data_IF_098890146512
#
_entry.id   IF_098890146512
#
_cell.length_a   1.000
_cell.length_b   1.000
_cell.length_c   1.000
_cell.angle_alpha   90.00
_cell.angle_beta   90.00
_cell.angle_gamma   90.00
#
_symmetry.space_group_name_H-M   'P 1'
#
loop_
_entity.id
_entity.type
_entity.pdbx_description
1 polymer ?
#
# COMPACT_ATOMS: atom_id res chain seq x y z
N UNK A 1 -15.95 -4.89 -13.89
CA UNK A 1 -14.40 -4.23 -13.81
C UNK A 1 -14.45 -4.36 -15.43
N UNK A 2 -14.11 -3.05 -16.28
CA UNK A 2 -13.45 -2.85 -17.28
C UNK A 2 -12.34 -3.79 -17.72
N UNK A 3 -12.25 -4.21 -18.62
CA UNK A 3 -10.64 -5.10 -19.30
C UNK A 3 -9.66 -4.05 -19.19
N UNK A 4 -9.90 -2.69 -19.36
CA UNK A 4 -8.97 -1.96 -19.52
C UNK A 4 -8.50 -0.59 -18.46
N UNK A 5 -9.16 -1.19 -17.20
CA UNK A 5 -9.19 0.08 -16.36
C UNK A 5 -8.59 0.22 -15.65
N UNK A 6 -7.74 1.55 -15.49
CA UNK A 6 -6.34 1.87 -14.82
C UNK A 6 -6.71 2.97 -13.46
N UNK A 7 -6.32 2.47 -12.31
CA UNK A 7 -6.71 3.00 -10.94
C UNK A 7 -5.17 3.60 -10.71
N UNK A 8 -5.42 5.11 -10.75
CA UNK A 8 -4.01 5.81 -10.22
C UNK A 8 -4.14 6.19 -8.82
N UNK A 9 -3.74 6.13 -7.86
CA UNK A 9 -3.36 6.83 -6.87
C UNK A 9 -2.32 7.43 -6.46
N UNK A 10 -2.39 8.41 -5.97
CA UNK A 10 -1.34 9.53 -6.19
C UNK A 10 -1.27 10.11 -4.87
N UNK A 11 -0.10 10.52 -4.06
CA UNK A 11 0.16 10.89 -2.83
C UNK A 11 1.55 12.43 -2.43
N UNK A 12 0.95 12.96 -2.13
CA UNK A 12 2.25 14.37 -1.52
C UNK A 12 3.34 13.08 -0.04
N UNK A 13 4.60 13.56 -0.01
CA UNK A 13 5.12 13.47 0.82
C UNK A 13 4.82 14.88 1.99
N UNK A 14 5.28 14.39 3.46
CA UNK A 14 5.11 15.35 4.62
C UNK A 14 6.71 15.64 4.70
N UNK A 15 6.79 16.93 5.10
CA UNK A 15 7.66 17.03 6.22
C UNK A 15 6.68 17.85 7.45
N UNK A 16 7.90 17.14 8.57
CA UNK A 16 7.33 17.26 9.77
C UNK A 16 7.81 19.02 10.43
N UNK A 17 7.15 20.21 10.23
CA UNK A 17 7.98 21.55 10.95
C UNK A 17 8.33 21.20 12.20
N UNK A 18 7.47 20.87 13.40
CA UNK A 18 7.33 21.06 14.31
C UNK A 18 6.65 19.53 15.33
N UNK A 19 7.21 18.88 16.46
CA UNK A 19 6.74 18.14 17.34
C UNK A 19 6.80 16.99 16.15
N UNK A 20 7.33 16.26 15.83
CA UNK A 20 7.81 15.04 15.07
C UNK A 20 7.80 14.19 16.26
N UNK A 21 7.60 12.96 16.38
CA UNK A 21 7.48 11.46 17.14
C UNK A 21 6.60 12.10 18.79
N UNK A 22 6.23 13.29 19.01
CA UNK A 22 5.56 13.76 20.24
C UNK A 22 4.09 12.60 19.61
N UNK A 23 3.50 12.07 19.03
CA UNK A 23 2.47 11.30 18.33
C UNK A 23 2.78 9.83 18.65
N UNK A 24 4.20 9.57 18.90
CA UNK A 24 4.52 8.25 19.36
C UNK A 24 4.53 7.69 21.01
N UNK A 25 3.52 6.39 20.87
CA UNK A 25 4.02 5.91 22.31
C UNK A 25 5.52 6.12 22.93
N UNK A 26 5.21 5.82 24.08
CA UNK A 26 4.63 6.11 25.17
C UNK A 26 4.25 7.27 25.21
N UNK A 27 5.01 8.29 24.72
CA UNK A 27 5.61 9.76 25.08
C UNK A 27 3.48 10.43 24.62
N UNK A 28 3.34 10.17 23.43
CA UNK A 28 1.77 10.44 23.23
C UNK A 28 0.52 10.19 24.61
N UNK A 29 0.73 9.04 24.71
CA UNK A 29 0.35 8.71 26.16
C UNK A 29 -0.05 9.00 27.59
N UNK A 30 1.00 9.81 27.37
CA UNK A 30 1.48 10.30 28.92
C UNK A 30 1.22 11.85 28.63
N UNK A 31 1.56 12.19 28.08
CA UNK A 31 1.60 14.06 27.37
C UNK A 31 1.07 14.34 26.39
N UNK A 32 0.16 13.43 25.67
CA UNK A 32 -0.41 13.98 24.78
C UNK A 32 0.74 14.31 23.74
N UNK A 33 0.61 14.53 22.17
CA UNK A 33 1.12 14.80 21.08
C UNK A 33 0.45 15.49 20.13
N UNK A 34 1.25 16.34 19.42
CA UNK A 34 1.14 17.29 18.57
C UNK A 34 1.97 17.33 17.33
N UNK A 35 1.69 17.34 16.43
CA UNK A 35 2.55 17.44 15.18
C UNK A 35 2.06 18.54 13.98
N UNK A 36 3.01 19.73 13.52
CA UNK A 36 2.38 20.26 12.50
C UNK A 36 3.27 19.87 11.27
N UNK A 37 2.69 19.31 10.36
CA UNK A 37 3.34 18.84 9.06
C UNK A 37 2.94 19.50 7.79
N UNK A 38 3.75 19.45 6.76
CA UNK A 38 3.26 20.08 5.63
C UNK A 38 3.16 19.27 4.55
N UNK A 39 1.83 19.03 3.78
CA UNK A 39 1.91 18.38 2.29
C UNK A 39 2.68 18.84 1.56
N UNK A 40 4.29 17.84 0.97
CA UNK A 40 4.19 18.30 -0.27
C UNK A 40 4.51 17.63 -1.54
N UNK A 41 4.54 18.04 -3.07
CA UNK A 41 4.73 18.11 -3.86
C UNK A 41 6.53 18.18 -4.47
N UNK A 42 6.70 17.11 -5.41
CA UNK A 42 7.52 17.51 -6.23
C UNK A 42 8.14 18.11 -7.55
N UNK A 43 8.73 19.22 -7.60
CA UNK A 43 7.94 19.93 -9.00
C UNK A 43 6.28 20.04 -9.37
N UNK A 44 5.53 20.11 -8.49
CA UNK A 44 4.25 19.65 -8.94
C UNK A 44 3.37 18.49 -8.95
N UNK A 45 4.22 17.62 -8.45
CA UNK A 45 4.20 16.19 -8.84
C UNK A 45 4.05 15.64 -7.28
N UNK A 46 2.60 14.58 -7.11
CA UNK A 46 3.05 14.01 -6.28
C UNK A 46 4.00 12.69 -6.14
N UNK A 47 5.13 12.56 -5.22
CA UNK A 47 6.31 11.51 -5.72
C UNK A 47 6.15 10.26 -4.92
N UNK A 48 4.82 10.19 -4.68
CA UNK A 48 4.43 8.59 -4.00
C UNK A 48 2.94 8.17 -5.14
N UNK A 49 3.20 7.40 -6.13
CA UNK A 49 2.20 6.86 -7.15
C UNK A 49 1.61 4.93 -7.09
N UNK A 50 0.79 4.99 -7.13
CA UNK A 50 0.62 3.20 -7.31
C UNK A 50 -0.50 3.39 -8.88
N UNK A 51 -0.23 2.63 -9.39
CA UNK A 51 -1.43 1.95 -10.62
C UNK A 51 -1.67 0.70 -10.52
N UNK A 52 -2.67 0.42 -10.67
CA UNK A 52 -3.90 -0.97 -10.37
C UNK A 52 -4.23 -1.08 -11.63
N UNK A 53 -4.06 -2.49 -12.19
CA UNK A 53 -5.11 -2.73 -13.57
C UNK A 53 -5.11 -4.25 -13.37
N UNK A 54 -6.43 -4.85 -14.19
CA UNK A 54 -6.67 -6.13 -14.06
C UNK A 54 -5.08 -6.55 -14.80
N UNK A 55 -5.09 -7.97 -14.82
CA UNK A 55 -4.38 -8.90 -15.54
C UNK A 55 -5.27 -10.10 -16.02
N UNK A 56 -4.74 -10.16 -17.46
CA UNK A 56 -5.53 -11.52 -18.23
C UNK A 56 -5.40 -13.04 -17.48
N UNK A 57 -4.17 -12.71 -16.94
CA UNK A 57 -3.76 -14.24 -16.45
C UNK A 57 -4.04 -13.92 -14.68
N UNK A 58 -4.76 -15.44 -14.11
CA UNK A 58 -5.28 -15.11 -12.65
C UNK A 58 -4.12 -15.56 -11.59
N UNK A 59 -3.30 -14.52 -11.70
CA UNK A 59 -2.26 -14.08 -10.62
C UNK A 59 -2.12 -12.60 -10.55
N UNK A 60 -0.96 -12.35 -9.77
CA UNK A 60 -0.63 -11.06 -9.05
C UNK A 60 0.78 -10.65 -9.47
N UNK A 61 0.96 -9.66 -10.23
CA UNK A 61 2.41 -8.81 -10.95
C UNK A 61 2.03 -7.80 -9.70
N UNK A 62 3.67 -7.68 -8.63
CA UNK A 62 3.97 -6.35 -8.10
C UNK A 62 5.25 -6.35 -8.94
N UNK A 63 5.17 -5.03 -9.11
CA UNK A 63 6.38 -3.94 -9.91
C UNK A 63 6.94 -2.89 -9.04
N UNK A 64 8.01 -2.56 -8.92
CA UNK A 64 8.78 -1.29 -8.34
C UNK A 64 9.74 -0.59 -9.42
N UNK A 65 9.17 0.61 -10.04
CA UNK A 65 10.18 1.24 -11.00
C UNK A 65 11.52 1.87 -10.67
N UNK A 66 10.97 2.04 -9.60
CA UNK A 66 12.38 2.72 -8.76
C UNK A 66 13.49 1.85 -7.98
N UNK A 67 12.98 0.56 -7.65
CA UNK A 67 13.65 -0.41 -7.02
C UNK A 67 14.38 -0.76 -8.56
N UNK A 68 13.38 -0.99 -10.06
CA UNK A 68 13.60 -2.37 -11.05
C UNK A 68 13.11 -3.95 -10.29
N UNK A 69 12.37 -3.74 -9.91
CA UNK A 69 12.21 -5.00 -9.53
C UNK A 69 10.55 -5.57 -9.77
N UNK A 70 10.71 -6.98 -9.92
CA UNK A 70 9.61 -7.41 -10.28
C UNK A 70 8.90 -8.79 -9.31
N UNK A 71 8.11 -9.01 -9.01
CA UNK A 71 7.57 -10.19 -8.43
C UNK A 71 6.20 -10.66 -8.61
N UNK A 72 6.21 -12.13 -8.97
CA UNK A 72 4.63 -12.76 -9.60
C UNK A 72 4.49 -13.22 -8.57
N UNK A 73 2.91 -12.94 -8.18
CA UNK A 73 2.38 -14.08 -6.59
C UNK A 73 1.37 -14.59 -7.26
N UNK A 74 1.73 -16.04 -7.34
CA UNK A 74 0.71 -16.97 -7.70
C UNK A 74 -0.02 -18.06 -6.61
N UNK A 75 0.50 -18.38 -5.54
CA UNK A 75 -0.13 -18.75 -4.53
C UNK A 75 -0.32 -18.00 -3.20
N UNK A 76 -0.67 -18.42 -2.17
CA UNK A 76 -1.44 -17.78 -0.77
C UNK A 76 -0.17 -17.36 -0.29
N UNK A 77 0.58 -18.86 -0.12
CA UNK A 77 1.66 -18.74 0.25
C UNK A 77 2.54 -17.49 0.37
N UNK A 78 3.02 -17.54 -0.86
CA UNK A 78 3.31 -16.04 -1.68
C UNK A 78 3.00 -14.29 -1.10
N UNK A 79 1.59 -14.49 -1.66
CA UNK A 79 0.91 -13.93 -1.29
C UNK A 79 1.13 -13.14 0.51
N UNK A 80 1.01 -13.89 1.50
CA UNK A 80 0.95 -13.87 3.05
C UNK A 80 2.47 -14.00 3.59
N UNK A 81 3.74 -13.75 2.51
CA UNK A 81 4.99 -14.04 2.88
C UNK A 81 5.38 -12.51 2.78
N UNK A 82 4.87 -11.13 3.54
CA UNK A 82 5.10 -10.22 3.63
C UNK A 82 5.43 -9.63 4.92
N UNK A 83 6.55 -10.50 5.83
CA UNK A 83 7.17 -10.38 6.61
C UNK A 83 8.72 -10.64 6.39
N UNK A 84 8.94 -11.03 5.08
CA UNK A 84 10.18 -11.80 4.40
C UNK A 84 10.84 -10.10 4.59
N UNK A 85 12.21 -9.70 5.46
CA UNK A 85 13.04 -9.00 5.83
C UNK A 85 13.61 -8.65 4.26
N UNK A 86 13.58 -7.06 4.03
CA UNK A 86 14.07 -6.54 2.80
C UNK A 86 13.39 -6.68 1.30
N UNK A 87 11.79 -7.50 1.43
CA UNK A 87 11.07 -7.65 0.29
C UNK A 87 10.59 -6.03 -0.07
N UNK A 88 10.84 -5.81 -1.27
CA UNK A 88 10.25 -4.41 -1.76
C UNK A 88 8.63 -4.67 -1.83
N UNK A 89 7.97 -5.83 -1.77
CA UNK A 89 6.72 -6.27 -1.85
C UNK A 89 5.88 -6.25 -0.78
N UNK A 90 6.72 -6.10 0.85
CA UNK A 90 5.65 -6.56 2.14
C UNK A 90 4.66 -5.56 2.16
N UNK A 91 4.50 -4.17 1.33
CA UNK A 91 3.29 -2.99 1.56
C UNK A 91 2.07 -3.67 0.61
N UNK A 92 2.37 -3.93 -0.95
CA UNK A 92 1.45 -4.57 -1.88
C UNK A 92 0.89 -5.61 -1.37
N UNK A 93 1.50 -6.48 -1.19
CA UNK A 93 1.42 -7.85 -0.14
C UNK A 93 0.22 -7.70 0.64
N UNK A 94 0.67 -7.38 2.25
CA UNK A 94 -0.42 -6.88 2.82
C UNK A 94 -1.27 -5.87 2.73
N UNK A 95 -1.19 -5.38 1.92
CA UNK A 95 -2.52 -4.20 1.40
C UNK A 95 -3.19 -5.23 0.51
N UNK A 96 -3.48 -5.98 -0.43
CA UNK A 96 -3.78 -7.22 -0.73
C UNK A 96 -4.45 -8.13 0.05
N UNK A 97 -3.94 -8.56 1.37
CA UNK A 97 -4.39 -9.50 2.28
C UNK A 97 -5.84 -8.68 3.19
N UNK A 98 -5.47 -7.02 3.38
CA UNK A 98 -6.48 -6.69 3.99
C UNK A 98 -7.64 -6.23 2.96
N UNK A 99 -7.73 -6.28 1.62
CA UNK A 99 -8.37 -5.62 0.74
C UNK A 99 -9.26 -7.55 0.28
N UNK A 100 -9.14 -8.48 1.10
CA UNK A 100 -9.26 -9.83 1.27
C UNK A 100 -8.95 -10.61 0.33
N UNK A 101 -7.90 -10.48 -0.14
CA UNK A 101 -7.21 -11.45 -1.19
C UNK A 101 -6.19 -12.56 0.04
N UNK A 102 -6.54 -13.74 -0.20
CA UNK A 102 -5.80 -15.16 0.39
C UNK A 102 -5.94 -15.26 1.47
N UNK A 103 -7.45 -14.86 1.87
CA UNK A 103 -8.37 -15.56 3.30
C UNK A 103 -9.00 -16.29 3.18
N UNK A 104 -9.81 -16.76 2.01
CA UNK A 104 -10.83 -18.22 1.35
C UNK A 104 -10.04 -19.15 1.35
N UNK A 105 -10.88 -20.08 1.87
CA UNK A 105 -10.45 -21.81 1.60
C UNK A 105 -9.95 -22.41 0.72
N UNK A 106 -9.96 -21.81 -0.54
CA UNK A 106 -9.38 -21.40 -2.15
C UNK A 106 -8.39 -21.64 -2.40
N UNK A 107 -7.59 -21.53 -3.18
CA UNK A 107 -6.09 -21.36 -3.86
C UNK A 107 -6.63 -19.69 -4.47
N UNK A 108 -5.35 -18.86 -4.34
CA UNK A 108 -5.11 -17.38 -4.87
C UNK A 108 -5.59 -17.51 -6.26
N UNK A 109 -5.71 -18.76 -7.37
CA UNK A 109 -5.93 -18.66 -8.52
C UNK A 109 -7.50 -18.82 -8.41
N UNK A 110 -7.85 -19.36 -7.92
CA UNK A 110 -9.63 -19.44 -7.78
C UNK A 110 -9.93 -17.97 -7.11
N UNK A 111 -9.43 -17.28 -6.11
CA UNK A 111 -10.40 -15.98 -5.98
C UNK A 111 -10.08 -15.48 -6.74
N UNK A 112 -8.98 -15.16 -7.96
CA UNK A 112 -8.90 -14.11 -8.60
C UNK A 112 -9.69 -14.75 -10.30
N UNK A 113 -9.90 -15.94 -10.21
CA UNK A 113 -10.98 -16.28 -11.37
C UNK A 113 -12.23 -15.82 -10.79
N UNK A 114 -12.96 -16.05 -9.76
CA UNK A 114 -13.89 -15.55 -8.92
C UNK A 114 -14.30 -14.05 -8.79
N UNK A 115 -12.98 -13.30 -8.86
CA UNK A 115 -13.14 -11.50 -8.78
C UNK A 115 -12.80 -11.24 -10.60
N UNK A 116 -12.66 -12.08 -11.15
CA UNK A 116 -12.92 -11.87 -12.76
C UNK A 116 -11.63 -11.47 -13.59
N UNK A 117 -10.40 -11.31 -12.37
CA UNK A 117 -8.93 -11.09 -13.40
C UNK A 117 -8.00 -11.18 -12.37
N UNK A 118 -6.79 -11.78 -12.75
CA UNK A 118 -5.44 -11.09 -12.15
C UNK A 118 -5.11 -9.77 -11.58
N UNK A 119 -4.66 -9.41 -11.07
CA UNK A 119 -4.39 -7.99 -10.75
C UNK A 119 -2.09 -7.30 -10.85
N UNK A 120 -2.56 -6.22 -11.37
CA UNK A 120 -1.28 -5.48 -11.40
C UNK A 120 -0.52 -4.58 -10.67
N UNK A 121 0.07 -4.56 -9.97
CA UNK A 121 0.01 -3.18 -9.29
C UNK A 121 1.50 -2.84 -9.29
N UNK A 122 1.70 -1.79 -10.06
CA UNK A 122 3.39 -0.82 -9.71
C UNK A 122 3.05 0.26 -9.00
N UNK A 123 4.27 -0.04 -8.55
CA UNK A 123 4.70 1.23 -7.48
C UNK A 123 5.93 2.30 -7.69
N UNK A 124 5.91 3.33 -7.90
CA UNK A 124 6.65 4.44 -7.92
C UNK A 124 6.99 5.22 -6.48
N UNK A 125 8.03 5.16 -6.16
CA UNK A 125 8.17 6.39 -4.94
C UNK A 125 9.70 7.56 -5.39
N UNK A 126 9.38 8.20 -6.00
CA UNK A 126 10.70 9.34 -6.18
C UNK A 126 10.97 10.00 -5.01
N UNK A 127 11.29 9.31 -3.91
CA UNK A 127 11.84 9.63 -2.17
C UNK A 127 12.38 8.09 -1.82
N UNK A 128 13.78 8.60 -1.32
CA UNK A 128 14.84 7.58 -1.01
C UNK A 128 14.07 6.90 0.22
N UNK A 129 13.67 5.56 0.70
CA UNK A 129 13.71 4.73 1.42
C UNK A 129 14.39 5.31 2.66
N UNK A 130 14.07 5.15 4.24
CA UNK A 130 14.52 6.13 4.99
C UNK A 130 14.64 7.61 5.28
N UNK A 131 14.17 8.02 4.70
CA UNK A 131 14.32 9.83 3.90
C UNK A 131 13.69 10.53 5.22
N UNK A 132 12.83 9.87 5.95
CA UNK A 132 12.23 10.29 7.52
C UNK A 132 10.55 10.99 7.12
N UNK A 133 10.25 11.01 5.90
CA UNK A 133 9.01 11.63 5.40
C UNK A 133 8.13 11.13 5.17
N UNK A 134 7.85 9.79 6.05
CA UNK A 134 6.65 9.61 6.13
C UNK A 134 6.28 8.50 4.85
N UNK A 135 6.82 7.97 4.33
CA UNK A 135 7.21 6.97 2.72
C UNK A 135 6.41 6.44 3.07
N UNK A 136 6.86 5.23 3.91
CA UNK A 136 6.20 4.18 4.04
C UNK A 136 4.51 3.94 4.35
N UNK A 137 4.27 4.71 5.33
CA UNK A 137 2.54 4.97 5.57
C UNK A 137 1.83 5.23 4.46
N UNK A 138 2.76 6.67 4.00
CA UNK A 138 1.57 7.07 2.98
C UNK A 138 1.91 6.31 1.40
N UNK A 139 2.69 5.17 1.09
CA UNK A 139 2.46 4.36 0.23
C UNK A 139 1.61 3.42 0.51
N UNK A 140 1.49 2.61 1.68
CA UNK A 140 0.45 1.71 2.39
C UNK A 140 -1.09 2.51 2.14
N UNK A 141 -0.89 4.10 2.32
CA UNK A 141 -2.09 4.35 2.37
C UNK A 141 -2.68 4.69 0.75
N UNK A 142 -1.73 5.00 -0.08
CA UNK A 142 -1.70 5.32 -1.66
C UNK A 142 -2.37 3.44 -2.23
N UNK A 143 -1.52 2.59 -1.98
CA UNK A 143 -1.35 1.61 -1.81
C UNK A 143 -3.55 0.80 -2.05
N UNK A 144 -3.70 0.89 -0.44
CA UNK A 144 -5.15 0.60 -0.02
C UNK A 144 -6.47 1.43 -0.78
N UNK A 145 -6.07 2.96 -1.04
CA UNK A 145 -6.70 3.58 -1.99
C UNK A 145 -7.03 3.20 -2.96
N UNK A 146 -6.00 2.73 -3.99
CA UNK A 146 -6.53 2.49 -4.92
C UNK A 146 -6.85 1.08 -5.02
N UNK A 147 -6.42 0.21 -4.37
CA UNK A 147 -7.40 -1.01 -3.84
C UNK A 147 -8.50 -0.69 -3.88
N UNK A 148 -9.03 -0.18 -2.72
CA UNK A 148 -10.39 0.10 -2.73
C UNK A 148 -11.30 0.35 -3.86
N UNK A 149 -10.81 1.50 -4.57
CA UNK A 149 -11.31 1.64 -6.08
C UNK A 149 -11.32 0.65 -7.07
N UNK A 150 -9.91 -0.20 -7.40
CA UNK A 150 -10.20 -0.98 -7.85
C UNK A 150 -10.89 -2.41 -7.86
N UNK A 151 -10.97 -2.57 -6.16
CA UNK A 151 -12.02 -3.69 -6.11
C UNK A 151 -13.57 -3.76 -5.62
N UNK A 152 -13.80 -2.16 -5.62
CA UNK A 152 -15.03 -1.67 -5.21
C UNK A 152 -15.60 -2.09 -3.78
N UNK A 153 -14.23 -1.65 -2.62
CA UNK A 153 -14.24 -2.21 -1.52
C UNK A 153 -15.14 -1.42 -0.24
N UNK A 154 -15.83 0.38 -1.18
CA UNK A 154 -16.38 1.15 -0.37
C UNK A 154 -16.15 1.67 1.05
N UNK A 155 -14.24 1.93 0.97
CA UNK A 155 -13.85 2.12 2.05
C UNK A 155 -14.06 4.02 2.39
N UNK A 156 -14.18 4.33 3.19
CA UNK A 156 -14.11 5.70 3.60
C UNK A 156 -12.73 6.14 3.62
N UNK A 157 -12.67 7.69 4.12
CA UNK A 157 -10.99 8.03 4.34
C UNK A 157 -10.60 7.39 5.42
N UNK A 158 -11.35 7.45 6.93
CA UNK A 158 -11.39 7.14 8.24
C UNK A 158 -11.15 5.89 8.12
N UNK A 159 -11.61 4.92 7.33
CA UNK A 159 -11.51 2.83 6.88
C UNK A 159 -10.11 2.96 6.50
N UNK A 160 -9.59 3.56 5.39
CA UNK A 160 -8.31 3.66 4.33
C UNK A 160 -7.36 3.94 5.87
N UNK A 161 -7.43 5.00 6.65
CA UNK A 161 -6.42 5.09 7.79
C UNK A 161 -5.87 4.27 8.68
N UNK A 162 -7.22 3.92 8.98
CA UNK A 162 -7.30 2.67 9.87
C UNK A 162 -6.64 1.43 9.46
N UNK A 163 -7.07 1.18 8.13
CA UNK A 163 -6.36 0.10 8.01
C UNK A 163 -4.68 0.48 7.59
N UNK A 164 -4.18 1.32 7.10
CA UNK A 164 -2.81 1.72 7.20
C UNK A 164 -2.47 1.62 8.27
N UNK A 165 -2.98 2.10 9.52
CA UNK A 165 -2.18 1.85 10.57
C UNK A 165 -2.05 0.31 10.98
N UNK A 166 -3.26 -0.36 10.74
CA UNK A 166 -3.19 -2.18 10.97
C UNK A 166 -1.69 -2.75 9.47
N UNK A 167 -1.76 -2.07 8.61
CA UNK A 167 -0.59 -2.59 7.82
C UNK A 167 0.55 -2.22 8.81
N UNK A 168 0.30 -0.76 9.08
CA UNK A 168 2.22 -0.75 9.66
C UNK A 168 2.12 -2.26 10.66
N UNK A 169 1.47 -2.47 11.51
CA UNK A 169 1.46 -3.00 12.31
C UNK A 169 1.99 -4.17 12.54
N UNK A 170 1.69 -4.80 11.01
CA UNK A 170 1.35 -6.43 10.47
C UNK A 170 2.77 -6.15 10.01
N UNK A 171 3.49 -5.31 9.61
CA UNK A 171 4.95 -5.39 8.97
C UNK A 171 5.80 -4.89 10.03
N UNK A 172 5.39 -4.50 11.45
CA UNK A 172 6.47 -3.72 12.27
C UNK A 172 6.53 -4.94 13.52
N UNK A 173 5.84 -6.19 13.60
CA UNK A 173 6.18 -7.39 14.29
C UNK A 173 7.38 -8.32 13.93
#
# INVERSE_FOLDING_TARGET
MADDQIVWGRSPVRIDIAGGWTDTPPYCLMEGGSVINLAIELNGQPPLQTYVKPSKEPHIVLRSIDLGAVEVVETKEQLTDFMHVGSPFSIPKAALVLAGFGKSGTSLREELQTFGSGIEITLLSAIPAGSGLGTSSILASTVLGALNDFCGLGWDKNEIGRRTLMLEQMLTT
#
